data_IF_530641997782
#
_entry.id   IF_530641997782
#
_cell.length_a   1.000
_cell.length_b   1.000
_cell.length_c   1.000
_cell.angle_alpha   90.00
_cell.angle_beta   90.00
_cell.angle_gamma   90.00
#
_symmetry.space_group_name_H-M   'P 1'
#
loop_
_entity.id
_entity.type
_entity.pdbx_description
1 polymer ?
#
# COMPACT_ATOMS: atom_id res chain seq x y z
N UNK A 1 21.92 -46.10 -9.66
CA UNK A 1 22.54 -45.10 -10.46
C UNK A 1 22.18 -44.31 -9.85
N UNK A 2 23.08 -42.97 -8.94
CA UNK A 2 23.16 -42.26 -8.12
C UNK A 2 21.80 -40.99 -9.00
N UNK A 3 21.10 -39.98 -8.63
CA UNK A 3 21.02 -38.60 -9.23
C UNK A 3 22.00 -37.81 -9.77
N UNK A 4 22.42 -36.92 -10.44
CA UNK A 4 23.33 -36.31 -10.72
C UNK A 4 22.63 -34.70 -10.64
N UNK A 5 23.69 -33.81 -9.23
CA UNK A 5 23.42 -32.57 -9.26
C UNK A 5 24.40 -31.94 -10.78
N UNK A 6 23.53 -31.00 -11.67
CA UNK A 6 23.71 -30.21 -12.37
C UNK A 6 24.16 -28.99 -12.58
N UNK A 7 25.44 -28.71 -13.23
CA UNK A 7 26.44 -27.72 -13.23
C UNK A 7 24.80 -26.06 -12.83
N UNK A 8 24.33 -26.02 -13.84
CA UNK A 8 23.17 -25.41 -13.21
C UNK A 8 22.79 -25.24 -11.90
N UNK A 9 22.33 -26.41 -11.11
CA UNK A 9 21.84 -26.46 -9.70
C UNK A 9 22.84 -26.25 -9.35
N UNK A 10 24.44 -26.22 -9.50
CA UNK A 10 25.77 -25.93 -8.66
C UNK A 10 25.46 -23.93 -8.68
N UNK A 11 25.57 -23.88 -9.68
CA UNK A 11 25.94 -22.00 -10.25
C UNK A 11 24.83 -21.53 -9.45
N UNK A 12 23.59 -22.23 -9.63
CA UNK A 12 22.10 -21.28 -8.73
C UNK A 12 22.60 -21.06 -7.17
N UNK A 13 23.06 -22.44 -6.41
CA UNK A 13 23.20 -22.68 -5.29
C UNK A 13 24.19 -21.59 -5.01
N UNK A 14 25.16 -21.51 -5.31
CA UNK A 14 26.89 -20.12 -5.35
C UNK A 14 26.29 -19.20 -5.19
N UNK A 15 25.43 -19.02 -6.34
CA UNK A 15 25.00 -17.64 -6.56
C UNK A 15 24.43 -16.91 -5.37
N UNK A 16 23.39 -17.81 -5.05
CA UNK A 16 22.26 -17.22 -3.69
C UNK A 16 23.22 -17.31 -2.24
N UNK A 17 23.86 -18.37 -2.46
CA UNK A 17 24.89 -18.12 -0.87
C UNK A 17 25.74 -17.47 -1.28
N UNK A 18 26.53 -16.58 -2.38
CA UNK A 18 27.00 -15.44 -2.35
C UNK A 18 26.31 -14.17 -1.72
N UNK A 19 25.62 -14.19 -2.78
CA UNK A 19 24.30 -12.95 -2.34
C UNK A 19 23.73 -13.06 -0.93
N UNK A 20 23.61 -13.77 -0.52
CA UNK A 20 23.31 -13.85 0.98
C UNK A 20 24.46 -13.52 1.88
N UNK A 21 25.50 -14.03 1.74
CA UNK A 21 26.55 -13.39 2.14
C UNK A 21 26.40 -11.67 2.20
N UNK A 22 26.81 -11.71 0.76
CA UNK A 22 26.86 -9.70 0.33
C UNK A 22 25.79 -8.95 1.41
N UNK A 23 24.63 -9.27 1.14
CA UNK A 23 23.53 -8.35 1.47
C UNK A 23 23.19 -8.28 3.00
N UNK A 24 23.67 -9.47 3.48
CA UNK A 24 24.02 -9.67 4.74
C UNK A 24 25.08 -8.91 5.63
N UNK A 25 26.32 -9.29 5.40
CA UNK A 25 28.23 -8.49 5.58
C UNK A 25 27.92 -7.13 5.30
N UNK A 26 27.81 -6.95 3.85
CA UNK A 26 27.54 -5.63 3.16
C UNK A 26 26.72 -4.53 3.46
N UNK A 27 25.67 -4.98 3.34
CA UNK A 27 24.76 -4.05 3.40
C UNK A 27 24.09 -4.36 5.12
N UNK A 28 24.21 -5.65 5.91
CA UNK A 28 23.18 -5.60 6.46
C UNK A 28 22.02 -5.55 6.81
N UNK A 29 21.34 -6.19 5.76
CA UNK A 29 20.25 -6.79 5.32
C UNK A 29 19.67 -8.10 5.23
N UNK A 30 18.40 -8.32 4.57
CA UNK A 30 18.31 -9.63 4.72
C UNK A 30 17.71 -10.29 3.58
N UNK A 31 18.32 -10.90 3.62
CA UNK A 31 18.11 -12.07 1.98
C UNK A 31 17.16 -13.16 2.38
N UNK A 32 15.95 -13.39 1.40
CA UNK A 32 14.59 -14.44 1.57
C UNK A 32 14.98 -15.33 0.58
N UNK A 33 15.43 -16.04 0.57
CA UNK A 33 15.92 -17.09 -0.91
C UNK A 33 14.19 -17.96 -1.48
N UNK A 34 13.92 -17.28 -2.45
CA UNK A 34 12.91 -18.41 -3.43
C UNK A 34 13.24 -20.15 -3.16
N UNK A 35 12.36 -20.85 -3.03
CA UNK A 35 12.77 -22.34 -3.18
C UNK A 35 12.63 -22.68 -4.60
N UNK A 36 13.57 -23.75 -5.17
CA UNK A 36 13.81 -24.02 -6.70
C UNK A 36 12.32 -24.31 -6.97
N UNK A 37 11.74 -25.09 -6.01
CA UNK A 37 10.03 -25.64 -6.29
C UNK A 37 9.34 -24.61 -7.05
N UNK A 38 9.53 -23.44 -6.52
CA UNK A 38 8.60 -22.36 -6.15
C UNK A 38 9.41 -20.87 -7.59
N UNK A 39 10.37 -21.38 -8.45
CA UNK A 39 11.46 -20.25 -8.98
C UNK A 39 10.28 -19.87 -10.05
N UNK A 40 9.11 -19.16 -10.29
CA UNK A 40 8.88 -18.32 -11.60
C UNK A 40 9.68 -17.23 -12.39
N UNK A 41 11.20 -17.30 -12.08
CA UNK A 41 11.84 -16.30 -12.28
C UNK A 41 12.36 -15.11 -11.26
N UNK A 42 11.86 -15.44 -10.07
CA UNK A 42 12.69 -14.87 -8.59
C UNK A 42 13.23 -15.42 -7.91
N UNK A 43 14.99 -15.56 -8.08
CA UNK A 43 15.54 -15.67 -6.53
C UNK A 43 15.13 -15.62 -5.33
N UNK A 44 14.93 -14.63 -4.90
CA UNK A 44 14.72 -14.25 -3.40
C UNK A 44 14.23 -12.71 -3.69
N UNK A 45 13.88 -11.91 -2.20
CA UNK A 45 13.93 -10.74 -1.76
C UNK A 45 14.50 -10.51 -0.56
N UNK A 46 15.17 -9.00 -1.06
CA UNK A 46 15.92 -8.41 0.36
C UNK A 46 14.84 -7.24 0.87
N UNK A 47 14.97 -8.08 2.24
CA UNK A 47 14.41 -6.27 3.31
C UNK A 47 15.16 -5.74 3.62
N UNK A 48 14.73 -4.29 3.67
CA UNK A 48 15.89 -3.19 3.83
C UNK A 48 15.41 -2.66 5.52
N UNK A 49 17.15 -2.94 5.49
CA UNK A 49 17.02 -2.26 7.49
C UNK A 49 17.51 -1.66 7.47
N UNK A 50 17.36 -0.40 8.40
CA UNK A 50 17.57 0.62 8.22
C UNK A 50 17.36 1.27 10.25
N UNK A 51 18.71 1.69 11.03
CA UNK A 51 18.56 1.70 11.83
C UNK A 51 18.27 0.43 13.09
N UNK A 52 18.94 -0.87 12.69
CA UNK A 52 18.20 -2.24 13.26
C UNK A 52 16.43 -2.58 12.86
N UNK A 53 16.29 -1.64 12.35
CA UNK A 53 14.35 -2.45 12.19
C UNK A 53 14.53 -2.65 10.50
N UNK A 54 13.46 -3.85 10.44
CA UNK A 54 13.56 -3.94 9.44
C UNK A 54 11.96 -3.31 8.65
N UNK A 55 12.24 -2.57 7.75
CA UNK A 55 11.20 -1.50 7.31
C UNK A 55 10.21 -1.84 6.58
N UNK A 56 10.28 -2.93 5.73
CA UNK A 56 8.94 -3.09 5.32
C UNK A 56 8.82 -3.24 3.44
N UNK A 57 10.22 -2.52 3.25
CA UNK A 57 10.45 -2.19 2.28
C UNK A 57 11.64 -3.16 1.54
N UNK A 58 11.71 -3.24 0.58
CA UNK A 58 12.30 -4.71 -0.31
C UNK A 58 12.69 -4.46 -1.71
N UNK A 59 13.16 -5.43 -2.19
CA UNK A 59 13.49 -5.32 -3.28
C UNK A 59 13.31 -7.11 -4.06
N UNK A 60 12.77 -6.83 -5.55
CA UNK A 60 12.79 -8.91 -5.81
C UNK A 60 13.83 -8.78 -6.45
N UNK A 61 14.69 -10.17 -6.86
CA UNK A 61 16.10 -10.25 -6.97
C UNK A 61 15.72 -11.37 -8.32
N UNK A 62 16.83 -11.22 -9.28
CA UNK A 62 16.67 -12.65 -10.03
C UNK A 62 18.37 -12.41 -10.27
N UNK A 63 18.96 -13.18 -10.37
CA UNK A 63 20.65 -13.62 -10.18
C UNK A 63 21.26 -14.95 -11.11
N UNK A 64 21.87 -14.71 -11.97
CA UNK A 64 22.58 -15.01 -12.71
C UNK A 64 23.97 -15.44 -12.19
N UNK A 65 24.61 -16.67 -12.02
CA UNK A 65 25.80 -16.69 -11.68
C UNK A 65 26.59 -18.13 -12.47
N UNK A 66 27.55 -17.10 -13.43
CA UNK A 66 28.90 -17.82 -14.15
C UNK A 66 29.15 -16.81 -14.92
N UNK A 67 30.62 -17.62 -15.20
CA UNK A 67 31.40 -16.90 -16.53
C UNK A 67 30.64 -16.58 -17.88
N UNK A 68 29.89 -17.27 -18.38
CA UNK A 68 28.74 -17.50 -19.63
C UNK A 68 27.88 -16.12 -19.56
N UNK A 69 27.39 -15.20 -18.34
CA UNK A 69 26.72 -14.34 -18.55
C UNK A 69 27.89 -13.30 -18.75
N UNK A 70 28.55 -13.21 -17.28
CA UNK A 70 29.68 -11.80 -17.27
C UNK A 70 30.24 -11.60 -19.06
N UNK A 71 30.31 -12.53 -19.77
CA UNK A 71 30.94 -12.61 -20.92
C UNK A 71 30.41 -12.04 -21.84
N UNK A 72 29.11 -11.79 -21.90
CA UNK A 72 28.37 -11.26 -22.74
C UNK A 72 28.58 -9.70 -22.52
N UNK A 73 29.51 -9.56 -23.20
CA UNK A 73 29.27 -7.77 -23.26
C UNK A 73 29.08 -6.89 -24.34
N UNK A 74 28.64 -5.79 -24.01
CA UNK A 74 28.11 -4.65 -24.71
C UNK A 74 28.96 -3.21 -24.70
N UNK A 75 29.10 -2.46 -25.55
CA UNK A 75 29.49 -0.84 -25.32
C UNK A 75 29.30 -0.63 -23.80
N UNK A 76 27.95 -0.47 -23.38
CA UNK A 76 27.72 -0.31 -22.03
C UNK A 76 27.72 -0.95 -21.01
N UNK A 77 27.72 -2.47 -21.11
CA UNK A 77 28.23 -3.20 -20.15
C UNK A 77 27.84 -4.65 -20.15
N UNK A 78 26.81 -5.32 -19.63
CA UNK A 78 26.75 -6.60 -20.06
C UNK A 78 25.07 -6.90 -20.36
N UNK A 79 25.31 -7.22 -21.57
CA UNK A 79 23.76 -8.39 -21.79
C UNK A 79 23.22 -8.96 -20.89
N UNK A 80 22.24 -8.72 -20.62
CA UNK A 80 21.59 -9.58 -20.00
C UNK A 80 20.03 -10.11 -20.44
N UNK A 81 20.13 -11.55 -20.73
CA UNK A 81 18.83 -12.35 -21.91
C UNK A 81 17.83 -12.35 -20.61
N UNK A 82 16.69 -12.29 -20.66
CA UNK A 82 15.22 -12.94 -19.92
C UNK A 82 14.68 -13.56 -20.89
N UNK A 83 13.71 -14.55 -19.96
CA UNK A 83 12.13 -14.87 -20.78
C UNK A 83 11.05 -14.16 -21.13
N UNK A 84 10.16 -13.69 -22.18
CA UNK A 84 9.42 -12.77 -22.56
C UNK A 84 8.58 -13.15 -21.47
N UNK A 85 7.92 -14.41 -21.05
CA UNK A 85 7.07 -14.65 -19.50
C UNK A 85 7.56 -14.07 -18.69
N UNK A 86 8.62 -13.53 -18.64
CA UNK A 86 8.74 -13.20 -16.77
C UNK A 86 8.47 -11.57 -16.74
N UNK A 87 8.27 -11.30 -17.81
CA UNK A 87 8.17 -9.45 -17.95
C UNK A 87 6.71 -9.57 -17.69
N UNK A 88 5.38 -9.98 -17.76
CA UNK A 88 4.24 -9.64 -17.62
C UNK A 88 4.42 -10.19 -15.81
N UNK A 89 5.09 -11.13 -15.34
CA UNK A 89 5.01 -11.34 -13.70
C UNK A 89 6.20 -9.82 -13.09
N UNK A 90 7.67 -9.53 -13.92
CA UNK A 90 7.66 -8.46 -13.06
C UNK A 90 7.13 -7.50 -12.79
N UNK A 91 6.28 -6.94 -13.90
CA UNK A 91 5.64 -6.19 -14.18
C UNK A 91 4.27 -5.98 -13.11
N UNK A 92 3.82 -6.93 -12.58
CA UNK A 92 2.66 -7.45 -11.69
C UNK A 92 3.39 -7.56 -10.28
N UNK A 93 4.09 -7.94 -9.72
CA UNK A 93 4.98 -7.79 -8.42
C UNK A 93 4.99 -6.67 -7.59
N UNK A 94 4.68 -6.65 -6.02
CA UNK A 94 4.29 -5.55 -5.84
C UNK A 94 5.72 -4.66 -5.58
N UNK A 95 6.79 -5.67 -4.93
CA UNK A 95 8.31 -5.16 -5.19
C UNK A 95 9.19 -4.81 -6.60
N UNK A 96 9.77 -3.81 -6.63
CA UNK A 96 10.30 -3.75 -7.70
C UNK A 96 11.48 -4.88 -7.88
N UNK A 97 11.80 -5.06 -9.68
CA UNK A 97 12.77 -6.00 -9.56
C UNK A 97 14.39 -5.89 -10.01
N UNK A 98 15.42 -6.10 -9.51
CA UNK A 98 16.67 -5.64 -9.58
C UNK A 98 17.15 -6.86 -9.79
N UNK A 99 18.28 -7.03 -11.39
CA UNK A 99 18.54 -8.41 -12.01
C UNK A 99 19.99 -7.96 -11.71
N UNK A 100 20.51 -9.25 -11.15
CA UNK A 100 21.92 -9.38 -11.24
C UNK A 100 22.61 -10.66 -11.77
N UNK A 101 23.89 -10.12 -12.35
CA UNK A 101 24.77 -10.70 -12.60
C UNK A 101 26.26 -11.22 -11.98
N UNK A 102 26.56 -12.51 -11.36
CA UNK A 102 27.82 -12.00 -10.56
C UNK A 102 28.24 -13.41 -11.62
N UNK A 103 29.98 -13.65 -10.73
CA UNK A 103 30.65 -14.53 -12.15
C UNK A 103 30.73 -15.16 -11.24
N UNK A 104 31.67 -16.39 -11.53
CA UNK A 104 31.95 -17.76 -11.29
C UNK A 104 31.74 -18.04 -9.98
N UNK A 105 32.19 -17.30 -9.27
CA UNK A 105 32.83 -17.37 -7.56
C UNK A 105 31.82 -16.67 -6.82
N UNK A 106 30.95 -16.35 -7.48
CA UNK A 106 29.99 -14.80 -6.51
C UNK A 106 30.09 -13.71 -6.03
N UNK A 107 31.84 -13.45 -6.05
CA UNK A 107 32.72 -12.52 -5.59
C UNK A 107 32.57 -10.99 -5.84
N UNK A 108 32.25 -10.88 -7.32
CA UNK A 108 32.06 -10.31 -7.98
C UNK A 108 30.88 -9.95 -8.76
N UNK A 109 30.53 -8.64 -8.65
CA UNK A 109 28.54 -8.71 -9.52
C UNK A 109 28.35 -7.25 -10.26
N UNK A 110 27.45 -7.37 -11.19
CA UNK A 110 26.54 -5.85 -11.66
C UNK A 110 25.26 -6.21 -11.67
N UNK A 111 24.17 -5.19 -11.40
CA UNK A 111 22.86 -4.96 -11.07
C UNK A 111 22.43 -3.95 -11.81
N UNK A 112 20.82 -4.32 -12.18
CA UNK A 112 20.38 -2.93 -13.01
C UNK A 112 18.87 -3.01 -12.11
N UNK A 113 17.97 -2.17 -12.28
CA UNK A 113 16.79 -2.19 -11.88
C UNK A 113 15.71 -2.64 -13.39
N UNK A 114 14.91 -3.55 -12.85
CA UNK A 114 14.32 -3.86 -14.41
C UNK A 114 13.62 -3.07 -14.33
N UNK A 115 13.52 -1.96 -15.57
CA UNK A 115 12.85 -1.31 -16.06
C UNK A 115 12.43 -1.34 -17.34
N UNK A 116 10.98 -1.98 -18.15
CA UNK A 116 10.30 -2.32 -19.06
C UNK A 116 11.09 -1.38 -20.53
N UNK A 117 10.82 -0.03 -20.32
CA UNK A 117 11.76 0.33 -21.07
C UNK A 117 12.74 0.42 -22.04
N UNK A 118 13.72 0.06 -20.94
CA UNK A 118 14.82 -0.49 -21.49
C UNK A 118 15.20 -1.62 -21.89
N UNK A 119 14.06 -2.49 -21.94
CA UNK A 119 14.28 -3.90 -22.27
C UNK A 119 14.34 -3.27 -23.90
N UNK A 120 14.86 -4.50 -24.74
CA UNK A 120 14.54 -4.73 -26.08
C UNK A 120 14.15 -6.21 -26.67
N UNK A 121 13.81 -6.73 -27.37
CA UNK A 121 13.40 -7.88 -28.19
C UNK A 121 14.95 -8.54 -28.78
N UNK A 122 14.73 -10.00 -28.44
CA UNK A 122 15.84 -10.18 -29.66
C UNK A 122 15.12 -10.97 -30.87
N UNK A 123 16.26 -11.42 -31.68
CA UNK A 123 15.34 -12.69 -32.78
C UNK A 123 14.31 -13.79 -32.76
N UNK A 124 14.64 -14.39 -31.12
CA UNK A 124 13.82 -14.93 -30.34
C UNK A 124 12.53 -14.10 -30.43
N UNK A 125 11.24 -14.61 -30.46
CA UNK A 125 9.74 -14.03 -29.95
C UNK A 125 9.62 -14.35 -28.31
N UNK A 126 9.93 -15.39 -28.22
CA UNK A 126 10.28 -15.90 -26.80
C UNK A 126 11.53 -15.32 -25.41
N UNK A 127 12.22 -14.35 -26.13
CA UNK A 127 13.64 -13.67 -25.48
C UNK A 127 13.58 -11.73 -26.13
N UNK A 128 14.68 -11.51 -24.20
CA UNK A 128 14.00 -10.10 -24.58
C UNK A 128 15.85 -9.92 -23.96
N UNK A 129 16.15 -8.77 -24.00
CA UNK A 129 17.49 -8.54 -23.78
C UNK A 129 17.37 -7.10 -22.91
N UNK A 130 17.94 -6.57 -22.00
CA UNK A 130 18.46 -5.20 -21.79
C UNK A 130 20.07 -4.99 -21.01
N UNK A 131 20.83 -4.21 -20.98
CA UNK A 131 22.35 -3.79 -21.10
C UNK A 131 22.11 -3.58 -19.46
N UNK A 132 22.75 -4.19 -18.59
CA UNK A 132 23.37 -4.01 -17.18
C UNK A 132 24.91 -3.33 -17.28
N UNK A 133 24.68 -1.74 -17.01
CA UNK A 133 26.05 -0.72 -16.80
C UNK A 133 26.88 -1.94 -15.92
N UNK A 134 28.08 -1.72 -16.77
CA UNK A 134 29.31 -2.02 -15.80
C UNK A 134 29.82 -1.39 -14.79
N UNK A 135 29.76 0.06 -14.54
CA UNK A 135 29.33 1.12 -13.31
C UNK A 135 28.15 0.53 -12.51
N UNK A 136 27.62 -0.20 -12.44
CA UNK A 136 26.44 -1.08 -11.50
C UNK A 136 27.34 -1.92 -10.78
N UNK A 137 28.18 -1.70 -9.98
CA UNK A 137 28.54 -2.55 -8.98
C UNK A 137 28.32 -3.48 -7.58
N UNK A 138 28.08 -4.48 -8.09
CA UNK A 138 27.45 -5.18 -6.34
C UNK A 138 28.57 -4.28 -4.79
N UNK A 139 28.47 -3.70 -4.65
CA UNK A 139 29.57 -3.28 -3.20
C UNK A 139 28.52 -2.24 -2.28
N UNK A 140 28.78 -1.98 -1.12
CA UNK A 140 27.98 -0.72 -0.16
C UNK A 140 26.95 0.33 -0.89
N UNK A 141 27.95 0.74 -1.64
CA UNK A 141 26.86 1.95 -2.25
C UNK A 141 25.72 2.07 -3.04
N UNK A 142 25.37 0.06 -2.88
CA UNK A 142 23.88 0.06 -3.63
C UNK A 142 22.76 0.23 -2.67
N UNK A 143 23.42 0.13 -1.55
CA UNK A 143 22.17 0.33 -0.33
C UNK A 143 21.08 1.51 -0.81
N UNK A 144 21.97 2.93 -0.54
CA UNK A 144 21.33 4.02 -1.06
C UNK A 144 20.13 3.98 -2.38
N UNK A 145 21.00 3.84 -3.62
CA UNK A 145 20.05 3.04 -4.55
C UNK A 145 18.96 2.65 -4.52
N UNK A 146 18.84 1.09 -3.95
CA UNK A 146 17.84 0.34 -3.68
C UNK A 146 16.95 0.26 -2.97
N UNK A 147 17.50 1.78 -1.78
CA UNK A 147 16.31 1.74 -1.24
C UNK A 147 15.46 3.36 -1.91
N UNK A 148 15.96 3.72 -2.61
CA UNK A 148 15.55 4.97 -3.33
C UNK A 148 14.36 3.79 -4.65
N UNK A 149 15.01 2.64 -5.01
CA UNK A 149 14.32 1.75 -6.02
C UNK A 149 12.86 1.23 -5.11
N UNK A 150 13.20 1.13 -3.76
CA UNK A 150 12.04 0.13 -2.82
C UNK A 150 10.79 1.48 -2.55
N UNK A 151 11.39 2.65 -2.77
CA UNK A 151 10.77 3.59 -2.22
C UNK A 151 10.48 3.83 -0.72
N UNK A 152 10.37 5.19 -0.59
CA UNK A 152 10.27 5.58 1.13
C UNK A 152 9.04 5.40 2.23
N UNK A 153 10.25 4.23 3.35
CA UNK A 153 9.38 4.37 4.48
C UNK A 153 8.48 5.07 5.01
N UNK A 154 7.29 5.11 5.01
CA UNK A 154 6.49 6.00 5.77
C UNK A 154 6.42 5.64 7.19
N UNK A 155 6.29 6.74 8.02
CA UNK A 155 6.25 6.09 9.77
C UNK A 155 4.58 6.20 9.66
N UNK A 156 3.84 5.54 9.78
CA UNK A 156 2.51 4.99 9.86
C UNK A 156 1.47 5.78 11.11
N UNK A 157 2.16 5.43 12.14
CA UNK A 157 2.27 5.69 13.50
C UNK A 157 1.37 7.08 13.78
N UNK A 158 1.70 8.05 13.44
CA UNK A 158 1.10 9.52 13.67
C UNK A 158 -0.26 8.82 12.85
N UNK A 159 -0.48 8.23 12.08
CA UNK A 159 -1.97 8.41 10.85
C UNK A 159 -3.01 7.63 12.03
N UNK A 160 -2.47 6.46 12.80
CA UNK A 160 -3.22 5.60 13.68
C UNK A 160 -3.24 6.51 14.69
N UNK A 161 -2.57 7.18 15.55
CA UNK A 161 -2.64 7.50 16.58
C UNK A 161 -3.83 9.10 16.83
N UNK A 162 -3.60 9.41 15.64
CA UNK A 162 -5.13 10.22 15.11
C UNK A 162 -6.78 9.53 15.12
N UNK A 163 -6.00 8.51 14.35
CA UNK A 163 -7.84 8.16 14.18
C UNK A 163 -8.28 7.04 15.53
N UNK A 164 -7.13 6.34 16.46
CA UNK A 164 -7.03 6.15 17.64
C UNK A 164 -8.29 7.21 18.69
N UNK A 165 -7.72 8.44 18.44
CA UNK A 165 -7.72 9.50 19.09
C UNK A 165 -9.14 9.80 19.03
N UNK A 166 -9.52 10.29 17.87
CA UNK A 166 -11.07 10.05 17.66
C UNK A 166 -11.60 9.04 17.74
N UNK A 167 -11.59 8.02 18.00
CA UNK A 167 -12.57 6.46 18.72
C UNK A 167 -12.08 6.91 19.64
N UNK A 168 -11.37 7.13 20.51
CA UNK A 168 -11.78 7.28 21.79
C UNK A 168 -12.58 8.18 22.36
N UNK A 169 -12.37 9.74 21.45
CA UNK A 169 -13.67 10.49 21.48
C UNK A 169 -15.17 10.19 21.47
N UNK A 170 -15.07 9.73 20.53
CA UNK A 170 -16.65 8.86 19.56
C UNK A 170 -16.85 8.19 20.82
N UNK A 171 -16.30 6.87 21.35
CA UNK A 171 -16.53 5.99 22.51
C UNK A 171 -16.81 6.31 23.88
N UNK A 172 -15.68 7.73 24.31
CA UNK A 172 -16.39 8.81 25.93
C UNK A 172 -17.45 9.31 25.92
N UNK A 173 -17.77 9.65 24.26
CA UNK A 173 -18.81 10.90 24.51
C UNK A 173 -19.77 10.43 24.89
N UNK A 174 -20.56 11.31 25.80
CA UNK A 174 -22.02 10.81 26.38
C UNK A 174 -23.06 10.84 24.97
N UNK A 175 -22.75 12.20 24.32
CA UNK A 175 -23.50 12.55 23.71
C UNK A 175 -22.87 13.08 22.12
N UNK A 176 -22.89 12.84 20.88
CA UNK A 176 -22.36 13.60 19.63
C UNK A 176 -23.25 14.62 18.76
N UNK A 177 -23.04 15.74 18.22
CA UNK A 177 -23.01 16.60 17.04
C UNK A 177 -22.28 16.04 16.24
N UNK A 178 -23.17 15.99 15.21
CA UNK A 178 -22.88 15.71 13.95
C UNK A 178 -23.05 17.10 12.94
N UNK A 179 -22.38 17.39 12.77
CA UNK A 179 -22.59 19.09 11.96
C UNK A 179 -23.02 18.49 10.64
N UNK A 180 -24.12 18.57 9.64
CA UNK A 180 -24.21 18.75 8.03
C UNK A 180 -24.31 19.62 7.46
N UNK A 181 -23.15 20.39 7.17
CA UNK A 181 -22.60 21.47 5.90
C UNK A 181 -23.76 21.60 5.38
N UNK A 182 -24.27 23.07 4.94
CA UNK A 182 -25.06 23.44 3.84
C UNK A 182 -25.22 23.19 2.62
N UNK A 183 -23.70 23.27 2.22
CA UNK A 183 -23.13 22.74 0.80
C UNK A 183 -23.39 21.69 0.59
N UNK A 184 -23.19 20.57 1.44
CA UNK A 184 -23.72 18.89 1.18
C UNK A 184 -24.94 18.66 1.26
N UNK A 185 -25.82 19.36 2.28
CA UNK A 185 -27.16 19.55 2.01
C UNK A 185 -27.51 19.56 0.62
N UNK A 186 -27.65 20.69 0.17
CA UNK A 186 -28.18 21.79 -0.97
C UNK A 186 -27.53 20.45 -2.29
N UNK A 187 -26.01 20.14 -2.15
CA UNK A 187 -25.74 19.04 -3.18
C UNK A 187 -25.88 18.09 -3.43
N UNK A 188 -26.80 17.62 -1.90
CA UNK A 188 -27.27 16.09 -1.74
C UNK A 188 -25.89 15.25 -1.56
N UNK A 189 -25.30 15.62 -1.47
CA UNK A 189 -23.83 14.95 -0.90
C UNK A 189 -23.32 14.65 0.40
N UNK A 190 -23.81 12.83 0.89
CA UNK A 190 -24.01 12.03 2.12
C UNK A 190 -22.89 11.49 1.95
N UNK A 191 -21.19 11.57 1.34
CA UNK A 191 -20.03 11.03 1.89
C UNK A 191 -19.58 11.30 2.96
N UNK A 192 -19.62 12.18 3.58
CA UNK A 192 -19.26 12.58 4.54
C UNK A 192 -20.09 12.04 5.96
N UNK A 193 -21.12 12.05 5.60
CA UNK A 193 -22.49 11.37 6.65
C UNK A 193 -22.35 9.56 6.96
N UNK A 194 -21.68 9.34 5.69
CA UNK A 194 -21.63 7.91 5.47
C UNK A 194 -19.78 7.43 6.28
N UNK A 195 -19.05 8.28 5.61
CA UNK A 195 -17.66 8.49 6.26
C UNK A 195 -17.95 8.41 7.86
N UNK A 196 -18.50 9.06 8.16
CA UNK A 196 -19.13 9.76 9.68
C UNK A 196 -19.48 8.22 10.54
N UNK A 197 -20.92 7.71 10.13
CA UNK A 197 -21.16 6.78 10.68
C UNK A 197 -20.49 5.15 10.55
N UNK A 198 -19.35 5.28 9.66
CA UNK A 198 -18.93 3.91 9.33
C UNK A 198 -17.93 3.82 11.11
N UNK A 199 -17.64 5.22 11.29
CA UNK A 199 -16.49 5.12 12.52
C UNK A 199 -17.09 4.66 13.71
N UNK A 200 -18.85 4.66 13.61
CA UNK A 200 -19.69 4.03 14.99
C UNK A 200 -19.77 2.71 14.43
N UNK A 201 -19.82 2.40 13.55
CA UNK A 201 -19.91 0.71 13.16
C UNK A 201 -19.09 0.55 12.98
N UNK A 202 -17.57 0.74 13.47
CA UNK A 202 -16.61 -0.17 14.37
C UNK A 202 -16.71 -0.90 14.75
N UNK A 203 -17.51 -1.48 15.73
CA UNK A 203 -17.72 -1.97 16.65
C UNK A 203 -19.43 -2.14 17.04
N UNK A 204 -19.66 -3.26 17.13
CA UNK A 204 -20.93 -3.79 17.97
C UNK A 204 -21.72 -2.87 19.06
N UNK A 205 -20.19 -2.89 20.15
CA UNK A 205 -20.48 -1.87 21.19
C UNK A 205 -20.78 -0.69 20.72
N UNK A 206 -19.85 -0.19 19.93
CA UNK A 206 -19.51 1.45 19.92
C UNK A 206 -21.33 1.82 19.30
N UNK A 207 -21.54 1.12 18.45
CA UNK A 207 -23.44 0.88 17.83
C UNK A 207 -24.16 0.82 18.80
N UNK A 208 -24.17 -0.03 19.74
CA UNK A 208 -25.51 -0.22 20.72
C UNK A 208 -25.16 1.07 21.53
N UNK A 209 -23.66 1.23 22.20
CA UNK A 209 -24.13 2.77 23.11
C UNK A 209 -24.59 4.15 22.62
N UNK A 210 -24.08 4.14 21.18
CA UNK A 210 -24.40 5.45 20.50
C UNK A 210 -26.03 5.63 19.76
N UNK A 211 -26.47 4.26 19.83
CA UNK A 211 -27.93 4.33 19.74
C UNK A 211 -28.69 5.55 20.41
N UNK A 212 -29.38 6.22 19.56
CA UNK A 212 -30.45 7.32 20.20
C UNK A 212 -29.29 8.49 20.67
N UNK A 213 -28.30 8.78 20.83
CA UNK A 213 -27.50 9.94 21.06
C UNK A 213 -27.08 10.30 20.25
N UNK A 214 -27.27 10.85 19.15
CA UNK A 214 -26.50 11.80 18.36
C UNK A 214 -27.55 12.71 18.01
N UNK A 215 -26.76 13.91 18.27
CA UNK A 215 -27.77 15.16 17.49
C UNK A 215 -27.08 15.42 16.02
N UNK A 216 -28.01 15.63 15.40
CA UNK A 216 -27.66 16.13 13.98
C UNK A 216 -27.77 17.58 13.44
N UNK A 217 -26.32 18.96 13.73
CA UNK A 217 -26.36 19.92 13.55
C UNK A 217 -26.43 20.82 11.79
N UNK A 218 -27.29 21.52 11.92
CA UNK A 218 -27.81 21.99 10.15
C UNK A 218 -27.02 23.25 9.95
N UNK A 219 -25.95 23.62 10.09
CA UNK A 219 -25.02 24.84 10.04
C UNK A 219 -25.79 25.84 8.76
N UNK A 220 -25.96 26.75 8.93
CA UNK A 220 -26.25 27.82 7.78
C UNK A 220 -27.28 28.28 7.52
N UNK A 221 -28.54 27.40 8.05
CA UNK A 221 -30.09 27.20 7.87
C UNK A 221 -30.54 28.71 9.39
N UNK A 222 -29.73 29.18 10.18
CA UNK A 222 -30.41 29.88 11.56
C UNK A 222 -31.20 31.10 11.00
N UNK A 223 -30.54 31.68 9.82
CA UNK A 223 -31.97 32.89 9.85
C UNK A 223 -32.51 32.30 9.00
N UNK A 224 -33.42 31.02 8.12
CA UNK A 224 -33.94 30.85 7.53
C UNK A 224 -35.73 30.51 8.80
N UNK A 225 -36.54 31.51 8.17
CA UNK A 225 -37.91 31.15 9.01
C UNK A 225 -38.60 29.83 8.86
N UNK A 226 -38.28 29.00 8.00
CA UNK A 226 -39.09 27.69 8.04
C UNK A 226 -38.60 26.64 9.50
N UNK A 227 -39.30 25.78 9.52
CA UNK A 227 -38.30 24.65 9.90
C UNK A 227 -37.64 23.50 9.27
N UNK A 228 -36.43 22.67 9.42
CA UNK A 228 -35.74 22.10 8.74
C UNK A 228 -36.49 20.90 8.30
N UNK A 229 -37.49 20.54 8.40
CA UNK A 229 -38.60 19.36 7.49
C UNK A 229 -39.53 20.32 6.46
N UNK A 230 -40.14 21.58 6.35
CA UNK A 230 -40.06 22.82 5.27
C UNK A 230 -39.38 23.00 4.38
N UNK A 231 -38.14 23.04 4.87
CA UNK A 231 -37.17 23.24 3.31
C UNK A 231 -36.59 22.11 2.65
N UNK A 232 -37.24 22.45 1.30
CA UNK A 232 -37.31 21.62 0.50
C UNK A 232 -35.74 20.71 0.05
N UNK A 233 -34.56 21.57 0.29
CA UNK A 233 -33.16 21.14 -0.12
C UNK A 233 -32.94 20.12 1.38
N UNK A 234 -33.33 20.07 2.52
CA UNK A 234 -33.12 19.38 3.24
C UNK A 234 -34.10 18.18 3.95
N UNK A 235 -35.26 18.23 2.74
CA UNK A 235 -35.80 17.09 2.71
C UNK A 235 -35.48 16.36 1.67
N UNK A 236 -34.90 16.96 0.55
CA UNK A 236 -34.32 15.99 -0.88
C UNK A 236 -33.10 15.41 -0.21
N UNK A 237 -31.92 16.14 1.20
CA UNK A 237 -31.26 15.42 1.51
C UNK A 237 -31.57 14.26 2.48
N UNK A 238 -32.88 14.27 3.24
CA UNK A 238 -33.35 13.09 3.79
C UNK A 238 -33.38 12.14 3.23
N UNK A 239 -34.19 12.38 1.88
CA UNK A 239 -35.05 11.50 0.99
C UNK A 239 -33.52 10.68 0.48
N UNK A 240 -32.85 11.26 -0.15
CA UNK A 240 -31.46 10.90 -0.75
C UNK A 240 -30.32 9.95 0.15
N UNK A 241 -30.59 10.15 1.63
CA UNK A 241 -29.75 9.56 2.48
C UNK A 241 -30.60 8.09 3.14
N UNK A 242 -31.73 8.38 2.90
CA UNK A 242 -32.68 7.02 3.46
C UNK A 242 -32.73 6.29 2.08
N UNK A 243 -32.63 6.67 1.27
CA UNK A 243 -32.37 5.73 -0.20
C UNK A 243 -31.07 5.05 -0.15
N UNK A 244 -30.05 5.80 -0.11
CA UNK A 244 -28.54 5.11 0.21
C UNK A 244 -28.28 4.37 1.51
N UNK A 245 -29.57 4.45 2.35
CA UNK A 245 -29.57 3.48 3.36
C UNK A 245 -28.99 3.89 5.01
N UNK A 246 -29.33 5.15 4.73
CA UNK A 246 -28.62 6.09 6.37
C UNK A 246 -29.80 5.60 7.22
N UNK A 247 -29.76 4.83 8.52
CA UNK A 247 -30.62 4.96 9.63
C UNK A 247 -31.19 5.72 10.33
N UNK A 248 -31.48 7.25 9.21
CA UNK A 248 -32.13 8.28 11.22
C UNK A 248 -32.41 7.35 12.03
N UNK A 249 -33.77 6.86 12.66
CA UNK A 249 -34.51 6.14 12.92
C UNK A 249 -33.47 5.57 14.07
N UNK A 250 -32.18 5.15 13.83
CA UNK A 250 -31.66 4.12 14.85
C UNK A 250 -30.84 5.08 15.86
N UNK A 251 -30.30 6.15 15.01
CA UNK A 251 -29.50 7.16 15.65
C UNK A 251 -30.06 8.23 16.36
N UNK A 252 -30.94 9.01 15.76
CA UNK A 252 -31.91 9.65 16.53
C UNK A 252 -32.89 9.57 17.81
N UNK A 253 -32.96 10.12 19.00
CA UNK A 253 -33.89 10.10 20.33
C UNK A 253 -35.16 10.56 19.67
N UNK A 254 -36.12 9.29 19.63
CA UNK A 254 -37.73 9.30 19.65
C UNK A 254 -37.89 10.61 20.79
N UNK A 255 -37.75 10.31 21.68
CA UNK A 255 -37.77 10.93 23.08
C UNK A 255 -38.25 12.31 23.01
N UNK A 256 -37.06 13.10 21.93
CA UNK A 256 -37.12 14.40 21.95
C UNK A 256 -36.02 15.46 22.68
N UNK A 257 -34.84 14.83 23.76
CA UNK A 257 -33.37 14.97 23.69
C UNK A 257 -32.81 15.38 22.87
N UNK A 258 -32.29 14.54 21.85
CA UNK A 258 -31.27 14.45 20.79
C UNK A 258 -32.04 14.55 19.47
N UNK A 259 -31.76 15.29 18.82
CA UNK A 259 -32.86 15.51 16.85
C UNK A 259 -31.83 16.42 16.13
N UNK A 260 -32.26 16.81 14.99
CA UNK A 260 -31.93 17.93 13.94
C UNK A 260 -32.19 19.33 14.50
N UNK A 261 -31.22 19.95 14.99
CA UNK A 261 -31.00 21.41 14.99
C UNK A 261 -30.27 21.91 14.19
N UNK A 262 -30.34 23.75 13.84
CA UNK A 262 -29.65 24.54 13.98
C UNK A 262 -29.33 25.36 14.43
N UNK A 263 -29.39 25.28 16.08
CA UNK A 263 -29.27 25.97 17.32
C UNK A 263 -27.95 25.64 17.35
N UNK A 264 -27.83 24.27 17.40
CA UNK A 264 -26.57 23.74 18.60
C UNK A 264 -26.60 23.47 19.84
N UNK A 265 -27.58 23.77 20.22
CA UNK A 265 -27.84 23.90 22.17
C UNK A 265 -29.65 23.33 21.56
N UNK A 266 -29.12 22.06 22.72
CA UNK A 266 -30.47 20.95 22.78
C UNK A 266 -31.82 22.19 23.34
N UNK A 267 -32.90 22.39 22.14
CA UNK A 267 -34.10 22.56 22.60
C UNK A 267 -34.25 21.87 21.16
N UNK A 268 -35.25 20.88 21.38
CA UNK A 268 -36.44 20.43 20.50
C UNK A 268 -37.10 21.18 20.32
N UNK A 269 -37.10 21.81 19.47
CA UNK A 269 -38.74 21.76 18.64
C UNK A 269 -38.76 20.74 17.65
N UNK A 270 -39.29 19.87 17.49
CA UNK A 270 -39.76 18.69 17.23
C UNK A 270 -41.13 19.52 16.43
N UNK A 271 -41.61 19.42 15.12
CA UNK A 271 -42.37 18.65 14.92
C UNK A 271 -42.01 17.71 13.78
#
# INVERSE_FOLDING_TARGET
MNPKRTTQQTRGSIGAAAFDLYVNRELGWIFRPVHQEDDFGIDGYVDIVQDGQVTGKGIAVQIKCGSSYVGKKTPGGIRYDGEIKHLNYYMNLAQPVVLIVLDETGNNGTWAHFELEKTLPTDSEERWWMEIPITNELNASVAQRWTEIAGPVADRMTEFEVEWSRDRFHSTATHLIVALEKESVVACDDESLFLWQSKLLKTRKMMLEKRASIEFWFPGWQNDSRELYEIPEVRSYFAKTLENGFPWIYWLDPSGEFGCTYDGCGRVRSA
#
